data_IF_763726235243
#
_entry.id   IF_763726235243
#
_cell.length_a   1.000
_cell.length_b   1.000
_cell.length_c   1.000
_cell.angle_alpha   90.00
_cell.angle_beta   90.00
_cell.angle_gamma   90.00
#
_symmetry.space_group_name_H-M   'P 1'
#
loop_
_entity.id
_entity.type
_entity.pdbx_description
1 polymer ?
#
# COMPACT_ATOMS: atom_id res chain seq x y z
N UNK A 1 -2.37 -26.47 -23.18
CA UNK A 1 -1.34 -26.72 -23.50
C UNK A 1 -0.27 -25.33 -22.90
N UNK A 2 -1.04 -23.83 -23.23
CA UNK A 2 -0.46 -22.38 -22.65
C UNK A 2 -0.40 -22.25 -21.44
N UNK A 3 -1.68 -22.94 -20.66
CA UNK A 3 -1.37 -22.52 -19.32
C UNK A 3 -0.35 -23.37 -18.89
N UNK A 4 -0.26 -24.71 -18.79
CA UNK A 4 1.28 -26.00 -18.23
C UNK A 4 2.30 -24.07 -18.99
N UNK A 5 2.40 -24.05 -20.13
CA UNK A 5 4.35 -23.06 -20.27
C UNK A 5 4.10 -21.95 -19.86
N UNK A 6 3.26 -21.38 -19.10
CA UNK A 6 2.49 -19.94 -17.70
C UNK A 6 3.18 -20.36 -16.54
N UNK A 7 2.71 -21.57 -16.20
CA UNK A 7 3.29 -22.14 -14.84
C UNK A 7 4.80 -22.84 -14.87
N UNK A 8 5.46 -23.34 -15.96
CA UNK A 8 6.87 -24.00 -16.10
C UNK A 8 7.73 -22.85 -16.52
N UNK A 9 7.74 -21.83 -16.94
CA UNK A 9 8.50 -20.43 -17.22
C UNK A 9 7.98 -19.53 -16.66
N UNK A 10 6.83 -18.95 -16.41
CA UNK A 10 6.58 -17.96 -15.80
C UNK A 10 6.90 -17.56 -14.44
N UNK A 11 6.23 -19.05 -14.17
CA UNK A 11 6.24 -19.15 -12.54
C UNK A 11 7.63 -19.44 -11.75
N UNK A 12 8.70 -19.72 -12.08
CA UNK A 12 9.86 -20.30 -11.57
C UNK A 12 10.77 -18.64 -11.97
N UNK A 13 10.53 -18.21 -12.89
CA UNK A 13 10.64 -16.52 -13.55
C UNK A 13 10.37 -15.52 -11.68
N UNK A 14 9.34 -15.51 -11.90
CA UNK A 14 8.32 -14.80 -10.78
C UNK A 14 8.76 -14.97 -9.52
N UNK A 15 9.09 -16.23 -8.88
CA UNK A 15 9.33 -16.38 -7.80
C UNK A 15 10.78 -16.28 -7.57
N UNK A 16 11.58 -16.53 -8.78
CA UNK A 16 12.89 -15.82 -8.15
C UNK A 16 13.19 -14.55 -7.84
N UNK A 17 12.64 -13.57 -9.01
CA UNK A 17 12.68 -12.42 -9.07
C UNK A 17 11.92 -11.35 -7.64
N UNK A 18 11.09 -12.12 -7.16
CA UNK A 18 9.98 -11.87 -5.61
C UNK A 18 11.15 -12.37 -4.22
N UNK A 19 11.68 -14.03 -4.81
CA UNK A 19 12.76 -13.70 -4.10
C UNK A 19 13.84 -13.12 -3.51
N UNK A 20 14.24 -12.57 -4.90
CA UNK A 20 15.71 -11.42 -4.68
C UNK A 20 14.93 -10.28 -3.88
N UNK A 21 13.75 -9.90 -4.51
CA UNK A 21 13.21 -8.56 -3.96
C UNK A 21 12.36 -8.57 -2.19
N UNK A 22 12.51 -9.83 -1.97
CA UNK A 22 12.58 -10.22 -0.29
C UNK A 22 13.48 -9.93 0.36
N UNK A 23 14.49 -11.04 -0.33
CA UNK A 23 15.90 -10.93 0.61
C UNK A 23 16.45 -9.52 0.36
N UNK A 24 15.93 -8.39 -0.37
CA UNK A 24 16.13 -7.37 -0.70
C UNK A 24 15.93 -6.25 0.57
N UNK A 25 14.55 -6.86 0.75
CA UNK A 25 13.70 -5.94 2.02
C UNK A 25 14.32 -6.41 3.18
N UNK A 26 14.52 -7.33 3.39
CA UNK A 26 14.85 -8.36 4.91
C UNK A 26 16.32 -7.61 4.96
N UNK A 27 17.34 -7.78 4.09
CA UNK A 27 18.54 -7.24 4.37
C UNK A 27 18.39 -5.99 4.73
N UNK A 28 17.64 -5.15 4.28
CA UNK A 28 17.48 -3.47 4.44
C UNK A 28 16.77 -3.58 5.88
N UNK A 29 15.79 -4.40 5.95
CA UNK A 29 15.18 -4.56 7.26
C UNK A 29 16.44 -4.81 8.80
N UNK A 30 17.48 -5.59 8.06
CA UNK A 30 18.52 -5.53 9.22
C UNK A 30 19.42 -4.62 9.47
N UNK A 31 19.63 -3.83 8.71
CA UNK A 31 20.24 -2.26 8.19
C UNK A 31 19.60 -1.50 9.10
N UNK A 32 18.53 -1.23 8.89
CA UNK A 32 17.57 0.02 9.32
C UNK A 32 15.93 0.10 9.01
N UNK A 33 15.59 -0.43 10.02
CA UNK A 33 14.09 -1.21 9.84
C UNK A 33 13.12 0.06 9.31
N UNK A 34 13.62 1.18 9.82
CA UNK A 34 12.92 2.56 9.40
C UNK A 34 13.12 2.54 8.03
N UNK A 35 14.40 2.33 7.33
CA UNK A 35 14.62 2.73 6.03
C UNK A 35 14.57 1.63 5.29
N UNK A 36 13.74 0.56 5.32
CA UNK A 36 13.33 -0.46 4.84
C UNK A 36 11.31 0.05 4.74
N UNK A 37 11.20 0.44 5.76
CA UNK A 37 9.80 1.06 6.28
C UNK A 37 9.66 2.27 4.71
N UNK A 38 10.28 3.33 4.77
CA UNK A 38 10.51 4.25 3.54
C UNK A 38 10.09 3.79 2.29
N UNK A 39 11.21 2.84 1.82
CA UNK A 39 11.83 2.11 0.63
C UNK A 39 10.30 1.27 0.27
N UNK A 40 10.11 0.07 1.17
CA UNK A 40 9.23 -0.86 1.38
C UNK A 40 7.23 -0.11 1.10
N UNK A 41 7.40 0.74 1.82
CA UNK A 41 6.04 1.44 1.87
C UNK A 41 5.78 2.39 0.54
N UNK A 42 6.94 2.85 -0.26
CA UNK A 42 6.68 3.89 -0.94
C UNK A 42 6.87 2.99 -2.65
N UNK A 43 7.65 1.86 -2.51
CA UNK A 43 7.65 0.91 -3.82
C UNK A 43 6.39 -0.53 -3.79
N UNK A 44 5.35 -0.34 -2.61
CA UNK A 44 4.25 -0.72 -2.52
C UNK A 44 3.35 -0.81 -3.48
N UNK A 45 2.66 0.43 -3.82
CA UNK A 45 2.00 0.95 -5.36
C UNK A 45 2.50 0.46 -6.28
N UNK A 46 3.63 0.34 -6.36
CA UNK A 46 3.86 -0.17 -7.96
C UNK A 46 4.92 -2.00 -7.68
N UNK A 47 4.76 -2.31 -6.69
CA UNK A 47 4.92 -3.86 -6.45
C UNK A 47 3.02 -4.75 -6.93
N UNK A 48 2.36 -3.32 -6.80
CA UNK A 48 0.46 -3.42 -6.81
C UNK A 48 0.20 -3.90 -8.46
N UNK A 49 1.13 -2.96 -9.17
CA UNK A 49 0.92 -2.76 -10.14
C UNK A 49 1.61 -3.61 -10.96
N UNK A 50 2.30 -4.17 -11.00
CA UNK A 50 3.16 -5.40 -11.51
C UNK A 50 2.85 -6.71 -10.64
N UNK A 51 1.94 -6.76 -9.70
CA UNK A 51 1.61 -8.49 -9.25
C UNK A 51 2.46 -8.76 -8.19
N UNK A 52 3.91 -8.23 -7.95
CA UNK A 52 4.53 -9.25 -7.32
C UNK A 52 3.89 -8.93 -5.75
N UNK A 53 3.33 -8.19 -5.23
CA UNK A 53 3.08 -7.97 -4.05
C UNK A 53 2.08 -9.25 -3.14
N UNK A 54 1.47 -10.01 -4.40
CA UNK A 54 1.17 -10.85 -3.81
C UNK A 54 1.91 -11.95 -3.03
N UNK A 55 3.12 -12.16 -3.81
CA UNK A 55 4.59 -12.85 -2.92
C UNK A 55 4.80 -12.10 -1.72
N UNK A 56 5.15 -11.47 -1.49
CA UNK A 56 5.23 -11.00 0.22
C UNK A 56 3.68 -10.79 1.12
N UNK A 57 2.87 -11.25 0.94
CA UNK A 57 1.53 -11.53 1.17
C UNK A 57 1.56 -12.99 1.74
N UNK A 58 2.25 -13.88 0.44
CA UNK A 58 1.98 -14.86 0.71
C UNK A 58 3.41 -15.58 1.84
N UNK A 59 4.69 -15.08 1.69
CA UNK A 59 5.46 -14.88 2.28
C UNK A 59 5.35 -14.97 4.17
N UNK A 60 4.24 -13.77 4.15
CA UNK A 60 4.02 -13.19 5.47
C UNK A 60 3.34 -14.53 5.98
N UNK A 61 1.66 -14.92 5.36
CA UNK A 61 1.43 -16.00 5.85
C UNK A 61 2.11 -17.16 5.96
N UNK A 62 3.34 -17.60 5.52
CA UNK A 62 4.09 -18.63 5.89
C UNK A 62 4.76 -18.48 7.12
N UNK A 63 5.54 -16.85 7.08
CA UNK A 63 5.69 -16.53 8.63
C UNK A 63 5.00 -16.92 9.62
N UNK A 64 3.76 -16.07 9.37
CA UNK A 64 2.60 -16.44 10.92
C UNK A 64 2.82 -17.58 10.85
N UNK A 65 2.17 -18.76 10.21
CA UNK A 65 1.85 -20.10 10.15
C UNK A 65 3.37 -21.09 10.86
N UNK A 66 4.07 -20.32 10.91
CA UNK A 66 5.00 -20.91 11.45
C UNK A 66 5.55 -19.93 13.16
N UNK A 67 4.40 -19.47 13.54
CA UNK A 67 4.30 -19.01 15.01
C UNK A 67 5.34 -17.45 14.83
N UNK A 68 6.02 -16.95 13.80
CA UNK A 68 7.11 -15.67 13.64
C UNK A 68 6.36 -14.68 13.23
N UNK A 69 5.91 -13.47 14.42
CA UNK A 69 5.56 -11.95 13.94
C UNK A 69 6.18 -11.51 12.56
N UNK A 70 5.14 -10.72 11.69
CA UNK A 70 5.24 -10.52 10.49
C UNK A 70 5.88 -8.90 10.81
N UNK A 71 7.38 -8.68 10.19
CA UNK A 71 7.30 -6.84 10.31
C UNK A 71 7.57 -6.52 8.93
N UNK A 72 7.70 -7.18 7.69
CA UNK A 72 7.69 -6.58 6.70
C UNK A 72 6.44 -6.32 6.17
N UNK A 73 5.27 -7.70 6.28
CA UNK A 73 4.15 -6.84 5.48
C UNK A 73 3.58 -5.59 6.19
N UNK A 74 3.52 -5.39 7.78
CA UNK A 74 3.29 -4.13 8.26
C UNK A 74 3.76 -2.85 7.64
N UNK A 75 5.34 -3.25 7.33
CA UNK A 75 5.36 -1.73 6.09
C UNK A 75 4.82 -1.02 4.90
N UNK A 76 3.54 -2.21 4.76
CA UNK A 76 2.77 -1.73 3.83
C UNK A 76 1.26 -1.37 4.49
N UNK A 77 1.15 -1.95 5.34
CA UNK A 77 -0.47 -1.78 5.76
C UNK A 77 -1.13 -0.63 5.52
N UNK A 78 -0.61 0.65 5.88
CA UNK A 78 -1.57 2.10 5.57
C UNK A 78 -1.15 2.90 3.98
N UNK A 79 -0.62 1.89 3.18
CA UNK A 79 -0.08 2.20 2.08
C UNK A 79 -1.66 2.66 1.15
N UNK A 80 -2.10 1.76 1.73
CA UNK A 80 -4.08 1.71 0.89
C UNK A 80 -4.47 3.11 1.28
N UNK A 81 -4.37 3.70 2.64
CA UNK A 81 -5.07 4.44 3.07
C UNK A 81 -4.29 6.02 2.11
N UNK A 82 -3.10 5.84 1.70
CA UNK A 82 -2.21 7.16 1.32
C UNK A 82 -3.13 7.05 0.11
N UNK A 83 -3.03 6.07 -0.95
CA UNK A 83 -3.68 5.77 -2.56
C UNK A 83 -5.68 6.56 -1.97
N UNK A 84 -6.23 5.82 -1.11
CA UNK A 84 -7.59 6.60 -0.69
C UNK A 84 -7.44 8.13 -0.69
N UNK A 85 -6.42 8.12 0.19
CA UNK A 85 -6.35 9.89 0.79
C UNK A 85 -6.04 10.88 -0.64
N UNK A 86 -5.28 10.18 -1.60
CA UNK A 86 -5.02 11.35 -3.15
C UNK A 86 -6.34 11.22 -3.80
N UNK A 87 -7.25 9.79 -4.18
CA UNK A 87 -8.76 9.68 -4.80
C UNK A 87 -9.47 10.86 -4.11
N UNK A 88 -9.85 10.63 -2.85
CA UNK A 88 -10.19 11.42 -1.74
C UNK A 88 -10.04 13.03 -2.21
N UNK A 89 -8.89 13.63 -2.21
CA UNK A 89 -8.36 14.55 -2.84
C UNK A 89 -9.17 14.98 -3.81
N UNK A 90 -8.91 14.22 -4.86
CA UNK A 90 -9.75 14.24 -5.81
C UNK A 90 -10.84 14.33 -6.30
N UNK A 91 -11.58 13.67 -5.82
CA UNK A 91 -13.26 13.48 -5.42
C UNK A 91 -13.40 14.94 -4.94
N UNK A 92 -12.98 15.62 -4.18
CA UNK A 92 -13.76 17.06 -3.79
C UNK A 92 -13.33 18.23 -4.48
N UNK A 93 -12.16 17.76 -5.38
CA UNK A 93 -11.72 19.39 -6.05
C UNK A 93 -12.30 18.67 -7.71
N UNK A 94 -12.79 17.80 -8.12
CA UNK A 94 -13.12 17.75 -9.71
C UNK A 94 -14.37 17.95 -9.44
N UNK A 95 -14.74 19.02 -10.83
CA UNK A 95 -16.15 19.20 -10.88
C UNK A 95 -16.69 18.28 -12.46
N UNK A 96 -15.71 17.40 -12.40
CA UNK A 96 -16.07 16.20 -13.46
C UNK A 96 -17.11 15.55 -13.35
N UNK A 97 -18.38 14.92 -13.54
CA UNK A 97 -19.39 14.08 -13.00
C UNK A 97 -18.67 13.08 -13.00
N UNK A 98 -18.03 12.45 -14.61
CA UNK A 98 -17.72 11.12 -14.80
C UNK A 98 -16.43 10.89 -13.74
N UNK A 99 -15.65 11.80 -13.56
CA UNK A 99 -13.98 11.19 -12.45
C UNK A 99 -15.09 10.99 -11.20
N UNK A 100 -16.01 12.21 -10.64
CA UNK A 100 -16.43 11.54 -9.67
C UNK A 100 -16.98 10.34 -9.42
N UNK A 101 -17.61 9.65 -10.33
CA UNK A 101 -18.24 8.79 -10.09
C UNK A 101 -17.72 7.02 -10.18
N UNK A 102 -16.44 7.52 -10.82
CA UNK A 102 -15.01 7.03 -10.59
C UNK A 102 -14.71 6.67 -9.08
N UNK A 103 -14.10 8.09 -8.93
CA UNK A 103 -13.61 7.74 -7.40
C UNK A 103 -14.13 7.67 -6.69
N UNK A 104 -15.63 7.36 -6.20
CA UNK A 104 -16.60 7.18 -5.44
C UNK A 104 -16.28 5.64 -4.91
N UNK A 105 -16.54 4.51 -5.65
CA UNK A 105 -16.20 3.25 -5.36
C UNK A 105 -14.84 2.68 -4.96
N UNK A 106 -14.14 3.49 -5.97
CA UNK A 106 -12.71 3.69 -5.35
C UNK A 106 -12.22 3.96 -4.01
N UNK A 107 -12.73 5.31 -3.13
CA UNK A 107 -12.94 5.17 -2.17
C UNK A 107 -12.99 4.35 -1.44
N UNK A 108 -13.94 3.76 -1.46
CA UNK A 108 -15.07 2.81 -0.33
C UNK A 108 -13.91 1.36 -0.61
N UNK A 109 -13.56 1.33 -1.95
CA UNK A 109 -12.56 -0.28 -2.00
C UNK A 109 -11.16 -0.14 -0.98
N UNK A 110 -10.70 1.43 -1.06
CA UNK A 110 -9.66 1.70 -1.13
C UNK A 110 -9.29 1.50 0.67
N UNK A 111 -10.89 1.81 1.52
CA UNK A 111 -10.63 1.88 2.94
C UNK A 111 -10.45 0.51 3.38
N UNK A 112 -11.32 -0.51 2.42
CA UNK A 112 -11.10 -1.63 2.73
C UNK A 112 -9.80 -2.48 2.43
N UNK A 113 -8.55 -1.97 1.85
CA UNK A 113 -7.61 -1.82 1.19
C UNK A 113 -6.98 -2.67 -0.13
N UNK A 114 -8.88 -2.30 -0.78
CA UNK A 114 -8.41 -3.09 -2.37
C UNK A 114 -8.36 -1.20 -3.23
N UNK A 115 -6.91 -1.71 -3.86
CA UNK A 115 -6.11 -0.17 -4.49
C UNK A 115 -6.13 -0.42 -5.69
N UNK A 116 -6.52 -1.63 -6.23
CA UNK A 116 -6.35 -1.54 -7.99
C UNK A 116 -7.55 -0.47 -8.42
N UNK A 117 -8.42 -0.34 -8.47
CA UNK A 117 -9.58 0.50 -8.92
C UNK A 117 -8.99 1.83 -9.01
N UNK A 118 -8.50 1.99 -7.62
CA UNK A 118 -7.96 3.92 -7.80
C UNK A 118 -6.26 4.04 -8.49
N UNK A 119 -6.08 2.64 -8.68
CA UNK A 119 -4.68 3.12 -9.23
C UNK A 119 -4.78 2.93 -10.60
N UNK A 120 -5.41 1.75 -11.21
CA UNK A 120 -5.50 1.50 -12.69
C UNK A 120 -6.50 2.89 -13.25
N UNK A 121 -7.85 2.74 -12.67
CA UNK A 121 -8.63 4.30 -12.98
C UNK A 121 -8.53 5.26 -12.71
N UNK A 122 -7.45 5.89 -11.90
CA UNK A 122 -7.45 7.21 -11.60
C UNK A 122 -5.79 7.73 -11.23
N UNK A 123 -4.93 7.18 -10.12
CA UNK A 123 -3.80 7.88 -9.72
C UNK A 123 -2.52 7.41 -11.28
N UNK A 124 -2.72 6.12 -11.51
CA UNK A 124 -1.65 6.21 -13.02
C UNK A 124 -2.00 6.44 -14.08
N UNK A 125 -3.10 6.91 -14.60
CA UNK A 125 -3.31 7.95 -15.33
C UNK A 125 -2.95 9.24 -15.11
N UNK A 126 -2.47 9.67 -13.84
CA UNK A 126 -1.94 10.71 -13.73
C UNK A 126 -0.84 10.88 -12.50
N UNK A 127 0.09 10.18 -13.27
CA UNK A 127 1.86 10.05 -12.24
C UNK A 127 2.26 10.80 -11.82
N UNK A 128 2.03 12.01 -11.44
CA UNK A 128 2.63 13.03 -9.91
C UNK A 128 0.93 12.25 -9.16
N UNK A 129 0.23 12.25 -9.21
CA UNK A 129 -0.55 11.33 -8.34
C UNK A 129 -0.42 9.66 -7.95
N UNK A 130 0.45 9.52 -8.38
CA UNK A 130 0.24 8.13 -8.01
C UNK A 130 1.90 8.07 -7.46
N UNK A 131 2.77 9.07 -7.70
CA UNK A 131 3.97 9.25 -6.93
C UNK A 131 3.79 10.07 -5.53
N UNK A 132 2.90 10.60 -5.57
CA UNK A 132 2.56 11.24 -3.83
C UNK A 132 2.12 10.43 -3.44
N UNK A 133 1.14 9.11 -3.91
CA UNK A 133 0.74 8.27 -2.95
C UNK A 133 1.92 7.37 -2.10
N UNK A 134 2.49 7.10 -3.31
CA UNK A 134 4.07 6.47 -3.14
C UNK A 134 4.55 7.22 -1.74
N UNK A 135 4.74 7.98 -2.15
CA UNK A 135 5.38 9.04 -0.94
C UNK A 135 4.43 8.91 0.30
N UNK A 136 3.35 9.03 0.38
CA UNK A 136 2.98 8.41 1.18
C UNK A 136 3.07 7.67 2.74
N UNK A 137 2.76 6.50 1.31
CA UNK A 137 3.39 5.35 1.55
C UNK A 137 4.98 4.99 2.52
N UNK A 138 5.37 5.69 1.82
CA UNK A 138 6.92 5.85 2.37
C UNK A 138 6.99 6.30 3.83
N UNK A 139 6.15 7.31 4.34
CA UNK A 139 5.96 8.15 5.50
C UNK A 139 5.39 7.23 6.49
N UNK A 140 4.06 6.36 5.55
CA UNK A 140 3.30 5.43 6.89
C UNK A 140 4.18 4.27 7.17
N UNK A 141 4.80 3.64 6.36
CA UNK A 141 5.93 2.32 6.44
C UNK A 141 7.40 3.04 7.07
N UNK A 142 7.57 4.05 7.04
CA UNK A 142 8.82 4.42 8.09
C UNK A 142 8.62 4.51 9.32
N UNK A 143 7.43 4.98 9.87
CA UNK A 143 6.42 5.15 10.90
C UNK A 143 6.20 3.94 11.22
N UNK A 144 5.52 2.67 10.55
CA UNK A 144 5.35 1.91 10.95
C UNK A 144 6.57 1.08 11.51
N UNK A 145 7.88 1.01 10.77
CA UNK A 145 8.67 0.35 11.30
C UNK A 145 9.16 0.93 12.44
N UNK A 146 9.51 2.42 12.75
CA UNK A 146 9.69 3.10 13.99
C UNK A 146 8.97 3.04 15.25
N UNK A 147 7.96 2.49 14.94
CA UNK A 147 7.06 2.00 15.97
C UNK A 147 6.69 0.53 16.40
N UNK A 148 7.36 -0.66 15.63
CA UNK A 148 7.93 -1.82 15.84
C UNK A 148 6.40 -2.45 15.16
N UNK A 149 5.56 -1.94 14.77
CA UNK A 149 4.66 -2.83 14.11
C UNK A 149 5.09 -4.18 13.37
N UNK A 150 3.84 -5.35 13.73
CA UNK A 150 4.43 -6.83 13.08
C UNK A 150 3.19 -7.12 13.01
N UNK A 151 2.72 -7.62 12.30
CA UNK A 151 1.68 -8.99 12.19
C UNK A 151 1.71 -9.77 13.12
N UNK A 152 0.94 -10.15 14.24
CA UNK A 152 0.94 -11.36 14.99
C UNK A 152 0.07 -12.19 14.37
N UNK A 153 -0.99 -11.79 13.29
CA UNK A 153 -2.10 -13.10 12.94
C UNK A 153 -2.30 -12.42 11.64
N UNK A 154 -3.02 -12.96 10.79
CA UNK A 154 -3.85 -12.61 9.46
C UNK A 154 -4.90 -11.72 9.55
N UNK A 155 -5.22 -11.19 9.44
CA UNK A 155 -6.42 -10.36 9.19
C UNK A 155 -7.18 -9.90 8.09
N UNK A 156 -8.26 -9.33 7.59
CA UNK A 156 -8.94 -8.68 6.70
C UNK A 156 -8.00 -7.58 6.10
N UNK A 157 -7.94 -6.73 5.31
CA UNK A 157 -7.39 -5.81 4.68
C UNK A 157 -7.85 -4.25 4.48
N UNK A 158 -6.66 -3.37 4.59
CA UNK A 158 -7.24 -1.92 4.87
C UNK A 158 -7.94 -1.70 6.42
N UNK A 159 -8.76 -1.19 6.71
CA UNK A 159 -8.75 -1.16 8.09
C UNK A 159 -8.90 -1.96 8.89
N UNK A 160 -8.90 -3.60 8.39
CA UNK A 160 -9.28 -4.66 9.27
C UNK A 160 -7.76 -5.42 9.22
N UNK A 161 -6.82 -4.19 8.60
CA UNK A 161 -5.59 -5.21 9.38
C UNK A 161 -5.21 -4.78 10.46
N UNK A 162 -5.33 -3.36 11.02
CA UNK A 162 -5.33 -2.75 12.60
C UNK A 162 -4.97 -3.55 13.19
N UNK A 163 -5.92 -4.25 13.83
CA UNK A 163 -6.57 -5.63 14.76
C UNK A 163 -5.29 -6.41 14.42
N UNK A 164 -4.70 -7.17 13.31
CA UNK A 164 -3.47 -7.95 12.85
C UNK A 164 -2.54 -8.12 13.85
N UNK A 165 -2.28 -6.07 14.24
CA UNK A 165 -1.05 -6.18 14.51
C UNK A 165 -1.21 -5.74 16.07
N UNK A 166 -2.10 -5.98 16.37
CA UNK A 166 -2.50 -6.03 18.38
C UNK A 166 -1.66 -7.10 18.82
N UNK A 167 -0.17 -7.05 19.74
CA UNK A 167 0.14 -7.76 20.43
C UNK A 167 -1.12 -8.82 21.56
N UNK A 168 -1.11 -10.02 21.80
CA UNK A 168 -2.13 -10.27 22.72
C UNK A 168 -1.83 -9.53 24.11
N UNK A 169 -1.11 -9.32 24.56
CA UNK A 169 -1.11 -8.29 25.97
C UNK A 169 -1.11 -7.44 26.12
N UNK A 170 -1.46 -6.14 25.13
CA UNK A 170 -2.35 -5.01 25.23
C UNK A 170 -2.23 -3.99 23.88
N UNK A 171 -3.54 -4.04 23.79
CA UNK A 171 -3.64 -3.77 22.59
C UNK A 171 -4.13 -1.98 22.25
N UNK A 172 -3.89 -1.36 23.26
CA UNK A 172 -4.44 -0.06 23.04
C UNK A 172 -3.10 0.55 22.82
N UNK A 173 -1.81 0.28 23.36
CA UNK A 173 -0.71 1.04 22.72
C UNK A 173 -0.84 0.63 21.05
N UNK A 174 -0.81 -0.42 20.46
CA UNK A 174 -0.81 -0.97 18.83
C UNK A 174 -2.13 -0.32 18.34
N UNK A 175 -2.96 0.26 18.52
CA UNK A 175 -3.97 0.65 18.51
C UNK A 175 -3.87 2.16 18.27
N UNK A 176 -3.59 2.77 18.90
CA UNK A 176 -2.34 4.31 18.84
C UNK A 176 -1.56 4.69 17.78
N UNK A 177 -0.92 3.31 17.59
CA UNK A 177 0.32 3.94 16.48
C UNK A 177 0.13 3.13 15.52
N UNK A 178 -1.15 2.60 15.39
CA UNK A 178 -1.71 2.09 13.92
C UNK A 178 -2.38 3.42 13.15
N UNK A 179 -3.63 4.23 14.70
CA UNK A 179 -3.72 5.44 14.04
C UNK A 179 -2.82 7.06 13.37
N UNK A 180 -1.81 6.87 14.36
CA UNK A 180 -0.55 7.26 13.88
C UNK A 180 0.06 7.18 12.02
N UNK A 181 0.07 6.25 12.47
CA UNK A 181 0.66 5.34 11.10
C UNK A 181 -0.47 5.70 9.80
N UNK A 182 -1.03 5.60 9.86
CA UNK A 182 -2.51 5.90 8.86
C UNK A 182 -2.52 7.53 9.01
N UNK A 183 -2.57 8.58 9.94
CA UNK A 183 -2.88 9.63 9.90
C UNK A 183 -1.24 10.23 9.17
N UNK A 184 -0.23 10.05 9.55
CA UNK A 184 0.99 9.60 8.28
C UNK A 184 0.60 9.72 6.85
N UNK A 185 -0.29 8.57 6.69
CA UNK A 185 -0.36 8.26 5.03
C UNK A 185 -1.71 8.93 4.37
N UNK A 186 -2.33 9.14 5.47
CA UNK A 186 -3.74 10.39 4.87
C UNK A 186 -3.39 11.34 5.11
N UNK A 187 -2.37 12.18 5.54
CA UNK A 187 -2.59 14.10 6.24
C UNK A 187 -1.30 14.65 5.00
N UNK A 188 -0.62 13.84 5.32
CA UNK A 188 0.66 14.53 3.79
C UNK A 188 0.01 14.61 2.81
N UNK A 189 -0.09 13.47 2.38
CA UNK A 189 -1.11 13.13 1.17
C UNK A 189 -1.93 13.68 0.83
N UNK A 190 -2.97 13.90 1.29
CA UNK A 190 -4.07 14.74 1.27
C UNK A 190 -3.87 16.60 0.88
N UNK A 191 -2.96 16.34 1.64
CA UNK A 191 -2.74 18.41 1.56
C UNK A 191 -1.29 18.53 0.51
N UNK A 192 -0.76 17.49 -0.09
CA UNK A 192 0.07 17.55 -0.77
C UNK A 192 -0.73 17.50 -2.36
N UNK A 193 -1.75 16.81 -2.78
CA UNK A 193 -2.53 16.65 -3.92
C UNK A 193 -3.50 17.94 -3.91
N UNK A 194 -4.21 18.36 -2.36
CA UNK A 194 -5.00 19.35 -2.38
C UNK A 194 -3.97 20.69 -2.89
N UNK A 195 -2.75 20.57 -2.78
CA UNK A 195 -2.31 21.83 -3.17
C UNK A 195 -1.23 21.67 -4.56
N UNK A 196 -1.32 20.91 -5.29
CA UNK A 196 -1.18 20.63 -6.66
C UNK A 196 -2.46 20.59 -7.12
N UNK A 197 -1.58 21.89 -8.42
CA UNK A 197 -2.94 22.46 -9.31
C UNK A 197 -2.85 21.18 -10.21
N UNK A 198 -4.52 20.40 -10.25
CA UNK A 198 -4.47 19.73 -10.94
C UNK A 198 -4.89 20.60 -12.28
N UNK A 199 -4.10 20.45 -12.91
CA UNK A 199 -4.11 20.48 -14.79
C UNK A 199 -4.85 19.11 -14.84
N UNK A 200 -5.83 19.23 -14.55
CA UNK A 200 -6.37 18.26 -15.88
C UNK A 200 -6.61 19.15 -16.80
N UNK A 201 -6.14 18.04 -17.73
CA UNK A 201 -6.33 17.86 -19.33
C UNK A 201 -7.72 18.61 -20.02
N UNK A 202 -8.04 19.62 -19.63
CA UNK A 202 -9.14 20.02 -20.42
C UNK A 202 -9.18 19.55 -21.41
N UNK A 203 -9.34 18.46 -21.77
CA UNK A 203 -9.96 17.70 -23.38
C UNK A 203 -11.48 17.83 -23.70
N UNK A 204 -12.21 19.07 -23.40
CA UNK A 204 -12.83 19.24 -24.61
C UNK A 204 -12.62 19.25 -25.95
N UNK A 205 -12.60 18.14 -26.25
CA UNK A 205 -12.62 17.61 -27.87
C UNK A 205 -13.76 16.81 -27.84
N UNK A 206 -15.00 16.59 -28.42
CA UNK A 206 -15.89 16.08 -29.54
C UNK A 206 -16.71 14.99 -28.51
#
# INVERSE_FOLDING_TARGET
KRQILGYMIIGPVANTVAGWLSDGVLSLYSISPVLAGIVFGGLWQVFVVFGVHITFIVLAIMNLAAGHPDPILSLQAFVAFSQTAVVLAIFLKTKQKKLKSICFPAIISGVFGVTEPAIYGITLQRLPMFVISCIGGSLSGAYAAFAGLKYQQMAGMGIFEMPAMFPQNGTGAAMFQCVIASAFAIIPTFIAVSYTHLTLPTTSRV
#
